data_IF_374154470395
#
_entry.id   IF_374154470395
#
_cell.length_a   1.000
_cell.length_b   1.000
_cell.length_c   1.000
_cell.angle_alpha   90.00
_cell.angle_beta   90.00
_cell.angle_gamma   90.00
#
_symmetry.space_group_name_H-M   'P 1'
#
loop_
_entity.id
_entity.type
_entity.pdbx_description
1 polymer ?
#
# COMPACT_ATOMS: atom_id res chain seq x y z
N UNK A 1 -26.47 41.29 -0.61
CA UNK A 1 -25.32 40.64 0.05
C UNK A 1 -25.36 39.23 0.65
N UNK A 2 -24.43 38.47 -0.76
CA UNK A 2 -24.77 36.92 -0.58
C UNK A 2 -23.62 36.66 0.24
N UNK A 3 -24.03 35.57 1.47
CA UNK A 3 -23.18 35.21 2.70
C UNK A 3 -23.05 34.01 1.68
N UNK A 4 -21.11 34.39 2.12
CA UNK A 4 -20.22 32.96 1.76
C UNK A 4 -20.63 31.52 2.36
N UNK A 5 -20.84 30.60 1.57
CA UNK A 5 -20.87 29.32 2.20
C UNK A 5 -19.68 28.64 2.97
N UNK A 6 -19.91 28.31 3.97
CA UNK A 6 -18.62 27.84 4.51
C UNK A 6 -18.15 26.58 4.14
N UNK A 7 -16.64 26.57 3.67
CA UNK A 7 -16.08 25.73 3.21
C UNK A 7 -16.36 23.96 4.26
N UNK A 8 -16.18 23.24 4.07
CA UNK A 8 -16.52 21.71 4.63
C UNK A 8 -15.05 21.61 5.80
N UNK A 9 -15.30 21.68 7.23
CA UNK A 9 -14.52 21.82 7.91
C UNK A 9 -13.68 20.61 8.00
N UNK A 10 -12.29 20.17 7.03
CA UNK A 10 -11.83 19.09 7.24
C UNK A 10 -11.78 18.48 8.70
N UNK A 11 -12.12 17.02 8.97
CA UNK A 11 -12.02 17.14 10.27
C UNK A 11 -10.44 16.83 10.83
N UNK A 12 -9.90 16.86 11.71
CA UNK A 12 -8.15 16.45 11.82
C UNK A 12 -8.36 15.32 11.19
N UNK A 13 -7.31 15.07 10.73
CA UNK A 13 -6.54 13.65 10.03
C UNK A 13 -5.78 12.86 11.21
N UNK A 14 -6.69 11.83 12.23
CA UNK A 14 -6.04 11.42 13.30
C UNK A 14 -5.15 10.44 12.96
N UNK A 15 -3.85 10.49 12.97
CA UNK A 15 -2.97 9.65 13.05
C UNK A 15 -3.08 8.73 14.14
N UNK A 16 -3.02 7.19 13.54
CA UNK A 16 -3.34 6.14 14.37
C UNK A 16 -2.15 6.04 15.00
N UNK A 17 -1.89 5.87 16.55
CA UNK A 17 -0.72 5.19 16.97
C UNK A 17 -0.69 3.81 17.00
N UNK A 18 0.48 3.56 15.75
CA UNK A 18 0.25 1.91 15.49
C UNK A 18 1.70 1.50 16.85
N UNK A 19 2.36 2.37 17.65
CA UNK A 19 2.90 1.62 19.00
C UNK A 19 2.18 1.02 19.80
N UNK A 20 0.82 0.83 19.86
CA UNK A 20 -0.06 0.80 20.69
C UNK A 20 -0.90 -0.53 20.26
N UNK A 21 -0.74 -1.60 20.69
CA UNK A 21 -0.84 -2.85 20.64
C UNK A 21 -2.90 -3.21 19.89
N UNK A 22 -3.43 -2.06 20.56
CA UNK A 22 -5.13 -2.06 20.64
C UNK A 22 -5.24 -1.08 19.11
N UNK A 23 -4.48 -0.33 18.85
CA UNK A 23 -4.47 0.22 17.46
C UNK A 23 -4.57 -0.60 16.35
N UNK A 24 -3.53 -1.74 16.60
CA UNK A 24 -3.23 -2.31 15.38
C UNK A 24 -4.01 -3.54 15.20
N UNK A 25 -4.25 -3.98 16.13
CA UNK A 25 -5.74 -5.00 16.55
C UNK A 25 -6.82 -4.48 15.96
N UNK A 26 -7.24 -3.28 16.43
CA UNK A 26 -8.44 -2.74 15.20
C UNK A 26 -7.95 -2.36 14.19
N UNK A 27 -7.22 -2.32 13.41
CA UNK A 27 -6.95 -2.36 11.91
C UNK A 27 -6.19 -3.28 11.26
N UNK A 28 -6.03 -4.39 12.10
CA UNK A 28 -5.38 -5.73 11.37
C UNK A 28 -6.47 -6.14 9.78
N UNK A 29 -7.49 -6.66 10.62
CA UNK A 29 -8.15 -6.88 9.94
C UNK A 29 -8.42 -6.70 8.39
N UNK A 30 -9.07 -5.48 8.28
CA UNK A 30 -9.29 -4.34 6.92
C UNK A 30 -7.97 -4.66 6.29
N UNK A 31 -6.65 -4.30 7.09
CA UNK A 31 -5.30 -4.54 6.56
C UNK A 31 -5.06 -5.38 6.00
N UNK A 32 -5.31 -7.08 6.52
CA UNK A 32 -5.09 -8.23 6.02
C UNK A 32 -6.18 -8.13 4.60
N UNK A 33 -7.05 -7.85 4.15
CA UNK A 33 -8.45 -7.86 3.30
C UNK A 33 -7.77 -7.22 2.30
N UNK A 34 -7.08 -6.22 2.43
CA UNK A 34 -6.82 -5.00 1.62
C UNK A 34 -5.48 -5.55 0.86
N UNK A 35 -4.71 -6.50 1.40
CA UNK A 35 -3.49 -6.43 1.32
C UNK A 35 -3.72 -7.96 0.47
N UNK A 36 -4.54 -8.70 0.62
CA UNK A 36 -4.99 -9.55 0.43
C UNK A 36 -5.32 -9.55 -1.11
N UNK A 37 -6.75 -8.66 -1.21
CA UNK A 37 -7.26 -8.27 -2.75
C UNK A 37 -6.30 -7.76 -3.38
N UNK A 38 -5.02 -6.74 -2.88
CA UNK A 38 -3.90 -6.12 -3.68
C UNK A 38 -3.24 -7.12 -4.09
N UNK A 39 -3.12 -8.39 -3.50
CA UNK A 39 -1.80 -9.46 -4.07
C UNK A 39 -3.02 -10.15 -5.33
N UNK A 40 -3.89 -10.11 -5.05
CA UNK A 40 -4.85 -10.84 -6.47
C UNK A 40 -4.48 -10.30 -7.60
N UNK A 41 -5.31 -8.07 -7.56
CA UNK A 41 -5.25 -7.64 -8.45
C UNK A 41 -4.15 -7.40 -9.33
N UNK A 42 -3.16 -7.35 -8.48
CA UNK A 42 -1.62 -7.02 -9.02
C UNK A 42 -0.72 -8.48 -9.47
N UNK A 43 -1.65 -9.71 -9.46
CA UNK A 43 -1.33 -10.94 -9.56
C UNK A 43 0.19 -11.64 -9.11
N UNK A 44 -0.09 -10.82 -8.03
CA UNK A 44 1.46 -10.94 -7.58
C UNK A 44 1.89 -12.49 -6.89
N UNK A 45 3.08 -13.65 -6.91
CA UNK A 45 3.40 -14.74 -6.51
C UNK A 45 3.44 -14.68 -4.72
N UNK A 46 3.15 -15.74 -4.20
CA UNK A 46 2.79 -15.82 -2.69
C UNK A 46 4.64 -15.30 -2.18
N UNK A 47 5.54 -15.79 -2.56
CA UNK A 47 6.76 -15.10 -2.24
C UNK A 47 6.65 -13.41 -2.34
N UNK A 48 6.33 -12.74 -3.37
CA UNK A 48 6.52 -11.92 -3.78
C UNK A 48 5.50 -10.86 -2.22
N UNK A 49 4.18 -11.96 -2.21
CA UNK A 49 3.07 -11.02 -1.50
C UNK A 49 3.93 -11.35 -0.07
N UNK A 50 4.56 -12.46 0.32
CA UNK A 50 5.39 -12.75 1.83
C UNK A 50 6.67 -11.51 2.05
N UNK A 51 6.81 -11.02 1.17
CA UNK A 51 8.34 -9.91 1.05
C UNK A 51 7.58 -8.92 0.96
N UNK A 52 6.24 -8.25 0.37
CA UNK A 52 5.78 -7.03 0.68
C UNK A 52 5.39 -6.62 1.91
N UNK A 53 5.02 -7.76 2.51
CA UNK A 53 4.11 -7.83 4.04
C UNK A 53 5.41 -7.80 4.63
N UNK A 54 6.15 -8.34 4.68
CA UNK A 54 7.38 -8.26 5.11
C UNK A 54 7.18 -9.73 6.48
N UNK A 55 6.69 -10.63 6.33
CA UNK A 55 6.27 -11.59 7.40
C UNK A 55 6.12 -13.07 6.32
N UNK A 56 6.91 -14.13 6.97
CA UNK A 56 7.05 -15.29 6.56
C UNK A 56 6.34 -15.69 5.51
N UNK A 57 6.52 -16.91 4.72
CA UNK A 57 5.93 -17.27 3.97
C UNK A 57 4.48 -18.18 4.23
N UNK A 58 5.07 -18.80 5.82
CA UNK A 58 4.28 -19.36 6.17
C UNK A 58 2.86 -18.62 7.08
N UNK A 59 3.40 -17.56 7.32
CA UNK A 59 2.59 -16.83 7.88
C UNK A 59 1.55 -15.61 6.88
N UNK A 60 2.01 -15.99 5.51
CA UNK A 60 1.30 -15.30 4.71
C UNK A 60 0.52 -16.51 4.16
N UNK A 61 1.02 -17.50 3.92
CA UNK A 61 0.21 -18.99 3.31
C UNK A 61 -1.46 -19.26 4.62
N UNK A 62 -1.52 -18.53 6.01
CA UNK A 62 -2.27 -19.10 6.70
C UNK A 62 -3.53 -17.82 6.85
N UNK A 63 -2.34 -16.35 6.71
CA UNK A 63 -3.03 -15.41 6.35
C UNK A 63 -4.51 -15.72 5.15
N UNK A 64 -3.82 -15.83 3.72
CA UNK A 64 -4.50 -16.22 2.28
C UNK A 64 -5.58 -17.11 2.74
N UNK A 65 -5.13 -18.60 3.61
CA UNK A 65 -5.94 -19.41 4.07
C UNK A 65 -7.36 -19.03 4.78
N UNK A 66 -7.24 -17.51 5.73
CA UNK A 66 -8.37 -17.30 6.76
C UNK A 66 -8.06 -18.23 8.22
N UNK A 67 -6.88 -18.72 8.43
CA UNK A 67 -6.50 -19.34 9.60
C UNK A 67 -5.28 -18.66 10.25
N UNK A 68 -4.83 -17.80 9.75
CA UNK A 68 -4.45 -16.83 10.61
C UNK A 68 -4.52 -15.66 11.72
N UNK A 69 -4.24 -15.72 13.02
CA UNK A 69 -4.92 -15.21 14.25
C UNK A 69 -3.59 -14.48 14.43
N UNK A 70 -4.14 -13.00 14.97
CA UNK A 70 -2.71 -12.28 15.76
C UNK A 70 -3.17 -10.37 15.35
N UNK A 71 -2.06 -10.31 15.86
CA UNK A 71 -1.98 -8.13 15.86
C UNK A 71 -1.04 -8.32 14.73
N UNK A 72 -1.20 -7.79 13.79
CA UNK A 72 -0.11 -7.11 12.54
C UNK A 72 1.05 -6.49 13.38
N UNK A 73 2.17 -6.56 12.78
CA UNK A 73 3.11 -5.65 13.48
C UNK A 73 3.11 -3.78 12.77
N UNK A 74 4.02 -3.07 13.62
CA UNK A 74 3.86 -1.38 13.24
C UNK A 74 4.49 -1.77 12.07
N UNK A 75 5.13 -2.47 11.36
CA UNK A 75 5.83 -2.51 10.34
C UNK A 75 5.15 -3.19 9.15
N UNK A 76 4.51 -4.10 9.62
CA UNK A 76 3.37 -4.65 8.29
C UNK A 76 2.39 -4.01 7.78
N UNK A 77 1.45 -2.91 9.09
CA UNK A 77 0.44 -1.81 8.91
C UNK A 77 1.43 -0.76 7.70
N UNK A 78 2.55 -0.57 8.64
CA UNK A 78 2.83 0.12 7.62
C UNK A 78 3.50 -0.15 6.04
N UNK A 79 3.59 -0.80 5.81
CA UNK A 79 4.02 -1.58 4.15
C UNK A 79 2.05 -1.73 3.77
N UNK A 80 1.42 -2.33 4.64
CA UNK A 80 0.12 -2.46 3.56
C UNK A 80 -0.55 -0.78 3.34
N UNK A 81 -0.21 0.21 4.25
CA UNK A 81 -0.86 1.44 3.99
C UNK A 81 0.08 1.95 2.88
N UNK A 82 1.44 2.17 2.96
CA UNK A 82 2.42 2.16 1.28
C UNK A 82 2.00 1.60 0.34
N UNK A 83 1.32 0.23 0.25
CA UNK A 83 0.76 -0.42 -0.89
C UNK A 83 -0.61 0.03 -1.49
N UNK A 84 -1.75 0.32 -0.21
CA UNK A 84 -2.70 1.03 -0.39
C UNK A 84 -2.65 2.04 -1.01
N UNK A 85 -1.57 3.05 -0.83
CA UNK A 85 -1.78 4.32 -0.98
C UNK A 85 -0.80 4.73 -2.69
N UNK A 86 -0.24 3.34 -2.98
CA UNK A 86 -0.03 3.28 -4.28
C UNK A 86 -0.67 2.78 -4.90
N UNK A 87 -1.82 2.10 -4.85
CA UNK A 87 -2.98 1.33 -5.69
C UNK A 87 -4.06 2.70 -6.08
N UNK A 88 -4.23 3.65 -4.37
CA UNK A 88 -5.36 4.31 -4.84
C UNK A 88 -4.57 5.71 -5.73
N UNK A 89 -3.61 5.81 -5.49
CA UNK A 89 -2.44 6.68 -6.66
C UNK A 89 -2.56 6.39 -8.12
N UNK A 90 -2.55 5.22 -8.66
CA UNK A 90 -2.28 5.11 -9.62
C UNK A 90 -3.91 5.00 -10.35
N UNK A 91 -4.82 4.66 -9.62
CA UNK A 91 -6.29 4.21 -10.13
C UNK A 91 -6.76 5.74 -9.87
N UNK A 92 -6.00 6.63 -9.66
CA UNK A 92 -6.69 8.37 -10.11
C UNK A 92 -6.20 8.89 -11.08
N UNK A 93 -4.60 8.24 -11.80
CA UNK A 93 -4.09 8.65 -12.53
C UNK A 93 -4.46 8.23 -13.89
N UNK A 94 -5.02 6.77 -13.56
CA UNK A 94 -4.86 5.76 -14.70
C UNK A 94 -6.45 5.37 -15.29
N UNK A 95 -6.96 4.53 -15.82
CA UNK A 95 -8.19 3.42 -16.16
C UNK A 95 -7.22 2.48 -15.36
N UNK A 96 -7.97 1.73 -14.81
CA UNK A 96 -7.94 0.33 -14.00
C UNK A 96 -7.10 -0.68 -14.64
N UNK A 97 -6.88 -0.63 -15.94
CA UNK A 97 -5.78 -1.82 -16.11
C UNK A 97 -4.94 -1.60 -16.18
N UNK A 98 -4.91 -0.35 -16.71
CA UNK A 98 -3.45 0.55 -16.71
C UNK A 98 -2.87 0.69 -15.01
N UNK A 99 -3.19 1.22 -14.22
CA UNK A 99 -3.07 0.85 -12.73
C UNK A 99 -2.89 -0.38 -11.87
N UNK A 100 -3.60 -0.84 -12.39
CA UNK A 100 -3.09 -2.52 -11.80
C UNK A 100 -2.01 -3.13 -12.75
N UNK A 101 -1.82 -3.14 -13.62
CA UNK A 101 -0.53 -3.43 -14.23
C UNK A 101 0.38 -2.78 -14.15
N UNK A 102 0.66 -1.38 -13.56
CA UNK A 102 1.87 -0.65 -13.64
C UNK A 102 2.83 -0.83 -12.79
N UNK A 103 2.22 -1.64 -11.35
CA UNK A 103 3.49 -1.99 -10.64
C UNK A 103 4.49 -3.14 -11.03
N UNK A 104 3.64 -3.66 -12.29
CA UNK A 104 4.29 -5.23 -13.03
C UNK A 104 5.34 -4.70 -14.03
N UNK A 105 5.12 -3.47 -14.64
CA UNK A 105 6.00 -2.99 -15.80
C UNK A 105 6.98 -2.57 -15.61
N UNK A 106 8.21 -2.90 -16.37
CA UNK A 106 9.89 -2.69 -16.01
C UNK A 106 9.43 -0.71 -16.68
N UNK A 107 10.08 -0.61 -15.68
CA UNK A 107 9.86 1.68 -15.14
C UNK A 107 11.28 1.68 -15.60
N UNK A 108 11.41 2.79 -16.22
CA UNK A 108 12.06 3.50 -17.25
C UNK A 108 13.14 4.73 -15.95
N UNK A 109 12.38 5.12 -15.60
CA UNK A 109 12.31 6.07 -14.35
C UNK A 109 13.78 6.14 -13.34
N UNK A 110 14.26 6.93 -13.01
CA UNK A 110 15.34 6.63 -12.28
C UNK A 110 15.33 6.30 -11.28
N UNK A 111 14.35 6.41 -10.35
CA UNK A 111 13.57 5.76 -9.36
C UNK A 111 13.45 4.53 -9.57
N UNK A 112 13.47 3.82 -10.28
CA UNK A 112 13.10 2.50 -10.73
C UNK A 112 14.37 1.24 -11.56
N UNK A 113 15.32 2.16 -12.06
CA UNK A 113 16.54 1.77 -12.71
C UNK A 113 16.00 1.12 -13.85
N UNK A 114 15.24 0.48 -14.51
CA UNK A 114 14.79 -0.54 -15.17
C UNK A 114 14.14 -1.61 -14.35
N UNK A 115 13.77 -1.50 -13.35
CA UNK A 115 13.37 -2.85 -12.43
C UNK A 115 11.37 -2.67 -12.43
N UNK A 116 11.05 -3.41 -11.96
CA UNK A 116 9.26 -3.18 -11.47
C UNK A 116 9.07 -2.54 -10.28
N UNK A 117 7.73 -1.72 -10.21
CA UNK A 117 7.93 -1.16 -8.84
C UNK A 117 8.14 -2.45 -7.98
N UNK A 118 7.55 -3.66 -8.01
CA UNK A 118 6.97 -4.67 -7.15
C UNK A 118 8.46 -4.81 -6.84
N UNK A 119 9.54 -5.50 -7.32
CA UNK A 119 10.93 -5.55 -7.58
C UNK A 119 12.11 -5.06 -6.49
N UNK A 120 11.87 -3.47 -7.02
CA UNK A 120 11.80 -2.42 -6.34
C UNK A 120 11.57 -2.07 -4.63
N UNK A 121 10.36 -2.36 -4.60
CA UNK A 121 9.30 -2.01 -3.90
C UNK A 121 10.11 -3.75 -2.58
N UNK A 122 10.35 -4.54 -3.25
CA UNK A 122 10.52 -6.53 -2.61
C UNK A 122 12.01 -5.74 -1.62
N UNK A 123 12.77 -5.37 -2.84
CA UNK A 123 14.86 -5.34 -2.53
C UNK A 123 15.07 -3.81 -1.43
N UNK A 124 13.67 -2.74 -1.82
CA UNK A 124 14.54 -1.71 -0.40
C UNK A 124 13.52 -1.59 0.34
N UNK A 125 12.40 -2.84 0.47
CA UNK A 125 11.45 -2.88 1.78
C UNK A 125 10.65 -1.38 1.84
N UNK A 126 10.59 -1.57 3.21
CA UNK A 126 9.73 0.01 3.77
C UNK A 126 10.20 1.37 2.90
N UNK A 127 11.08 1.66 3.04
CA UNK A 127 12.24 2.96 2.14
C UNK A 127 11.47 2.66 0.88
N UNK A 128 11.90 2.17 0.28
CA UNK A 128 11.32 1.58 -1.26
C UNK A 128 10.04 1.84 -1.71
N UNK A 129 8.95 1.51 -0.84
CA UNK A 129 7.44 1.31 -0.83
C UNK A 129 6.97 2.78 -0.35
N UNK A 130 7.87 3.88 0.35
CA UNK A 130 7.52 5.30 0.22
C UNK A 130 8.19 6.11 -0.36
N UNK A 131 9.12 5.68 -1.35
CA UNK A 131 9.37 6.49 -2.26
C UNK A 131 8.43 5.97 -3.48
N UNK A 132 8.46 5.22 -3.32
CA UNK A 132 7.13 4.89 -4.84
C UNK A 132 5.69 4.82 -4.49
N UNK A 133 5.22 4.93 -3.57
CA UNK A 133 4.31 6.06 -3.22
C UNK A 133 4.19 7.81 -3.30
N UNK A 134 5.13 8.18 -2.92
CA UNK A 134 6.06 9.55 -3.17
C UNK A 134 5.73 9.82 -4.50
N UNK A 135 6.13 8.97 -5.38
CA UNK A 135 6.65 9.12 -6.69
C UNK A 135 5.34 9.12 -7.27
N UNK A 136 4.44 8.24 -7.18
CA UNK A 136 2.83 7.92 -7.80
C UNK A 136 2.05 9.41 -6.95
N UNK A 137 2.33 9.57 -5.85
CA UNK A 137 1.45 11.18 -5.47
C UNK A 137 1.85 12.36 -6.20
N UNK A 138 3.21 12.02 -6.34
CA UNK A 138 3.77 13.48 -7.28
C UNK A 138 3.46 13.62 -8.68
N UNK A 139 3.21 12.23 -9.65
CA UNK A 139 2.56 12.52 -10.55
C UNK A 139 1.39 13.10 -10.83
N UNK A 140 0.35 12.71 -9.71
CA UNK A 140 -0.94 13.25 -9.21
C UNK A 140 -0.71 14.86 -9.01
N UNK A 141 0.34 15.75 -8.04
CA UNK A 141 0.45 16.72 -8.04
C UNK A 141 1.02 17.56 -9.22
N UNK A 142 0.83 17.19 -10.27
CA UNK A 142 1.80 17.19 -11.84
C UNK A 142 2.89 17.83 -11.64
N UNK A 143 4.09 16.94 -11.81
CA UNK A 143 5.51 16.96 -11.54
C UNK A 143 6.08 18.17 -12.48
#
# INVERSE_FOLDING_TARGET
MATPTPAPSASPRHIPDLSLEATRAGLTEAALEAFVRLSDIWRITSRQASSLLGEPDRTWFRIKAREWKGTLSQDALTRVSALVGVYKGLHLLFSDPLADEWVRRPNADPLFNGLTPIDFMIKGGIPAMLETRGYVDALRGGL
#
